data_IF_415213053083
#
_entry.id   IF_415213053083
#
_cell.length_a   1.000
_cell.length_b   1.000
_cell.length_c   1.000
_cell.angle_alpha   90.00
_cell.angle_beta   90.00
_cell.angle_gamma   90.00
#
_symmetry.space_group_name_H-M   'P 1'
#
loop_
_entity.id
_entity.type
_entity.pdbx_description
1 polymer ?
#
# COMPACT_ATOMS: atom_id res chain seq x y z
N UNK A 1 17.43 17.44 10.22
CA UNK A 1 17.32 16.33 11.40
C UNK A 1 15.53 16.12 10.75
N UNK A 2 15.35 15.43 10.10
CA UNK A 2 14.25 14.49 9.21
C UNK A 2 13.49 13.94 10.50
N UNK A 3 12.21 13.63 9.74
CA UNK A 3 10.54 13.42 10.63
C UNK A 3 11.32 12.09 11.59
N UNK A 4 11.90 10.94 11.43
CA UNK A 4 12.80 9.72 12.19
C UNK A 4 13.65 10.55 13.22
N UNK A 5 14.45 11.68 13.15
CA UNK A 5 14.80 12.51 14.45
C UNK A 5 14.05 13.12 14.89
N UNK A 6 12.53 13.34 14.65
CA UNK A 6 11.74 13.61 15.65
C UNK A 6 11.35 12.33 16.70
N UNK A 7 11.04 11.39 16.22
CA UNK A 7 10.76 10.36 16.79
C UNK A 7 11.61 9.94 17.63
N UNK A 8 13.17 9.61 17.28
CA UNK A 8 14.13 9.51 18.20
C UNK A 8 14.17 10.48 19.64
N UNK A 9 14.11 11.60 19.23
CA UNK A 9 13.92 12.61 20.05
C UNK A 9 12.65 12.79 21.56
N UNK A 10 11.49 12.01 20.77
CA UNK A 10 10.53 11.87 21.87
C UNK A 10 10.31 10.57 22.70
N UNK A 11 11.17 9.55 21.98
CA UNK A 11 11.69 8.15 22.83
C UNK A 11 12.40 8.37 24.07
N UNK A 12 13.71 9.85 23.98
CA UNK A 12 14.32 9.44 25.19
C UNK A 12 13.60 10.60 26.11
N UNK A 13 12.35 11.34 25.97
CA UNK A 13 11.47 12.14 27.25
C UNK A 13 10.47 11.49 28.06
N UNK A 14 10.75 10.36 27.82
CA UNK A 14 9.70 9.51 29.33
C UNK A 14 9.23 8.33 29.15
N UNK A 15 9.53 7.86 30.56
CA UNK A 15 9.25 6.34 31.43
C UNK A 15 9.22 5.37 30.26
N UNK A 16 9.70 4.39 30.93
CA UNK A 16 10.03 2.31 30.40
C UNK A 16 8.21 2.38 30.00
N UNK A 17 7.78 2.74 28.39
CA UNK A 17 7.47 1.54 27.70
C UNK A 17 8.65 1.28 26.99
N UNK A 18 8.43 -0.09 26.77
CA UNK A 18 9.13 -0.85 25.66
C UNK A 18 8.53 -0.70 24.65
N UNK A 19 9.00 0.26 24.28
CA UNK A 19 8.87 0.88 22.08
C UNK A 19 9.99 0.40 21.99
N UNK A 20 9.83 -0.66 21.53
CA UNK A 20 11.05 -0.97 20.20
C UNK A 20 11.06 0.22 19.31
N UNK A 21 12.23 1.06 18.71
CA UNK A 21 12.39 1.79 17.63
C UNK A 21 11.64 1.66 16.23
N UNK A 22 11.27 2.49 15.57
CA UNK A 22 10.69 2.27 14.26
C UNK A 22 11.83 0.99 13.70
N UNK A 23 10.71 0.10 13.56
CA UNK A 23 11.15 -1.25 12.57
C UNK A 23 11.32 -0.95 11.20
N UNK A 24 12.54 -0.88 10.30
CA UNK A 24 12.65 -0.29 9.47
C UNK A 24 13.45 -1.96 8.47
N UNK A 25 12.40 -2.28 7.57
CA UNK A 25 12.80 -3.11 6.17
C UNK A 25 12.68 -2.39 5.26
N UNK A 26 14.46 -3.11 4.80
CA UNK A 26 14.78 -2.66 3.01
C UNK A 26 14.09 -3.46 2.30
N UNK A 27 12.93 -3.42 1.71
CA UNK A 27 11.98 -4.75 0.47
C UNK A 27 12.99 -4.44 -0.77
N UNK A 28 13.90 -5.49 -0.92
CA UNK A 28 14.72 -5.58 -1.73
C UNK A 28 15.20 -7.14 -2.73
N UNK A 29 15.23 -7.18 -3.82
CA UNK A 29 15.58 -8.40 -4.68
C UNK A 29 16.77 -9.15 -3.48
N UNK A 30 16.48 -10.77 -3.55
CA UNK A 30 16.94 -11.42 -2.83
C UNK A 30 17.52 -12.50 -3.38
N UNK A 31 18.61 -13.24 -2.80
CA UNK A 31 19.05 -14.60 -3.71
C UNK A 31 18.09 -15.88 -2.99
N UNK A 32 17.31 -16.28 -3.32
CA UNK A 32 16.73 -17.70 -3.34
C UNK A 32 16.87 -18.38 -3.98
N UNK A 33 17.40 -20.04 -3.32
CA UNK A 33 17.10 -21.15 -4.15
C UNK A 33 16.06 -21.57 -4.54
N UNK A 34 15.78 -22.47 -5.59
CA UNK A 34 14.61 -23.22 -5.76
C UNK A 34 14.28 -24.00 -4.66
N UNK A 35 13.03 -24.01 -4.37
CA UNK A 35 12.55 -24.96 -3.45
C UNK A 35 12.00 -26.16 -4.24
N UNK A 36 12.25 -27.47 -4.24
CA UNK A 36 11.21 -28.41 -4.63
C UNK A 36 9.95 -28.86 -4.19
N UNK A 37 8.90 -28.79 -4.49
CA UNK A 37 8.09 -28.92 -3.82
C UNK A 37 8.41 -29.90 -2.74
N UNK A 38 8.43 -31.10 -2.65
CA UNK A 38 8.70 -32.25 -1.46
C UNK A 38 9.68 -30.97 -0.41
N UNK A 39 10.51 -30.31 -0.61
CA UNK A 39 11.50 -29.31 0.76
C UNK A 39 10.77 -28.37 0.89
N UNK A 40 9.04 -27.66 0.13
CA UNK A 40 8.20 -26.88 0.40
C UNK A 40 7.38 -27.79 1.59
N UNK A 41 6.79 -28.65 1.16
CA UNK A 41 6.30 -29.84 2.01
C UNK A 41 6.17 -30.53 3.52
N UNK A 42 7.49 -30.57 3.56
CA UNK A 42 8.50 -30.76 4.15
C UNK A 42 8.26 -30.04 5.62
N UNK A 43 8.91 -28.58 4.60
CA UNK A 43 9.05 -27.66 6.12
C UNK A 43 7.40 -26.87 6.43
N UNK A 44 6.32 -26.75 5.43
CA UNK A 44 5.49 -26.30 5.76
C UNK A 44 4.06 -27.01 6.24
N UNK A 45 4.37 -28.57 5.88
CA UNK A 45 2.88 -28.81 6.34
C UNK A 45 2.11 -29.12 5.22
N UNK A 46 1.26 -30.22 4.75
CA UNK A 46 0.10 -29.82 3.34
C UNK A 46 -0.67 -29.01 3.35
N UNK A 47 -0.49 -27.89 1.99
CA UNK A 47 -1.28 -26.68 1.32
C UNK A 47 -0.30 -25.68 0.83
N UNK A 48 0.52 -25.97 1.17
CA UNK A 48 1.53 -24.42 0.95
C UNK A 48 2.33 -23.91 -0.32
N UNK A 49 2.39 -25.33 -0.93
CA UNK A 49 3.37 -25.52 -2.28
C UNK A 49 3.73 -24.51 -3.37
N UNK A 50 2.18 -23.79 -4.07
CA UNK A 50 2.65 -23.21 -5.03
C UNK A 50 2.48 -21.75 -4.78
N UNK A 51 2.10 -21.27 -3.87
CA UNK A 51 1.85 -19.63 -3.39
C UNK A 51 3.60 -19.51 -3.03
N UNK A 52 4.58 -20.86 -2.38
CA UNK A 52 5.75 -19.81 -2.27
C UNK A 52 7.01 -20.37 -2.94
N UNK A 53 6.64 -20.89 -3.95
CA UNK A 53 7.52 -20.57 -5.24
C UNK A 53 7.01 -19.48 -6.10
N UNK A 54 5.87 -18.68 -6.19
CA UNK A 54 5.60 -17.87 -6.51
C UNK A 54 6.16 -16.72 -6.15
N UNK A 55 5.89 -16.88 -4.63
CA UNK A 55 6.92 -15.87 -3.74
C UNK A 55 7.90 -15.80 -3.54
N UNK A 56 9.07 -16.92 -4.09
CA UNK A 56 10.24 -16.93 -4.42
C UNK A 56 11.09 -16.13 -5.68
N UNK A 57 10.24 -16.46 -6.39
CA UNK A 57 10.17 -15.73 -7.90
C UNK A 57 9.82 -14.29 -7.69
N UNK A 58 9.22 -14.03 -7.08
CA UNK A 58 8.75 -12.37 -7.03
C UNK A 58 9.80 -11.61 -6.00
N UNK A 59 10.46 -12.63 -5.07
CA UNK A 59 11.12 -11.89 -4.09
C UNK A 59 12.39 -11.44 -4.52
N UNK A 60 12.60 -12.88 -5.60
CA UNK A 60 14.17 -12.14 -6.58
C UNK A 60 13.97 -11.23 -7.35
N UNK A 61 12.82 -10.52 -7.50
CA UNK A 61 12.75 -8.98 -8.09
C UNK A 61 12.03 -7.89 -7.32
N UNK A 62 12.39 -8.11 -6.11
CA UNK A 62 11.93 -7.37 -5.13
C UNK A 62 12.00 -5.70 -5.44
N UNK A 63 13.12 -5.65 -5.72
CA UNK A 63 13.41 -4.25 -6.41
C UNK A 63 12.81 -3.73 -7.34
N UNK A 64 11.63 -4.50 -8.23
CA UNK A 64 10.74 -3.71 -9.23
C UNK A 64 9.32 -4.27 -8.43
N UNK A 65 9.65 -4.70 -8.00
CA UNK A 65 7.90 -4.85 -7.32
C UNK A 65 7.50 -4.23 -5.84
N UNK A 66 8.66 -4.11 -5.06
CA UNK A 66 8.48 -3.33 -4.12
C UNK A 66 7.45 -4.44 -3.08
N UNK A 67 6.38 -3.09 -2.42
CA UNK A 67 5.89 -3.35 -1.21
C UNK A 67 4.29 -4.26 -2.06
N UNK A 68 4.62 -4.19 -3.37
CA UNK A 68 3.21 -4.69 -4.48
C UNK A 68 3.18 -6.56 -3.89
N UNK A 69 4.45 -6.86 -3.40
CA UNK A 69 4.20 -8.63 -3.96
C UNK A 69 3.45 -8.75 -2.70
N UNK A 70 2.74 -9.76 -2.90
CA UNK A 70 1.80 -10.91 -2.26
C UNK A 70 1.96 -11.73 -1.62
N UNK A 71 2.14 -11.94 -0.41
CA UNK A 71 2.87 -13.03 0.93
C UNK A 71 2.03 -13.98 1.00
N UNK A 72 1.97 -15.30 0.78
CA UNK A 72 1.05 -16.02 1.72
C UNK A 72 0.97 -16.30 2.79
N UNK A 73 -0.22 -16.62 3.92
CA UNK A 73 -0.32 -16.59 4.90
C UNK A 73 1.23 -17.92 5.47
N UNK A 74 1.94 -17.86 6.26
CA UNK A 74 2.92 -18.34 6.96
C UNK A 74 4.10 -18.38 6.78
N UNK A 75 4.68 -18.16 5.09
CA UNK A 75 5.56 -17.68 4.29
C UNK A 75 6.77 -17.07 5.14
N UNK A 76 6.44 -16.31 6.25
CA UNK A 76 7.55 -16.02 6.96
C UNK A 76 8.45 -16.88 8.24
N UNK A 77 7.51 -17.38 8.48
CA UNK A 77 7.33 -18.28 9.23
C UNK A 77 8.67 -19.92 8.86
N UNK A 78 7.79 -20.17 7.72
CA UNK A 78 8.87 -21.13 6.34
C UNK A 78 9.79 -20.87 6.81
N UNK A 79 10.26 -19.72 5.95
CA UNK A 79 11.39 -19.26 5.43
C UNK A 79 12.35 -18.88 6.92
N UNK A 80 12.20 -18.36 7.92
CA UNK A 80 12.66 -18.54 9.33
C UNK A 80 13.11 -20.14 9.76
N UNK A 81 12.45 -20.54 9.46
CA UNK A 81 12.55 -22.72 9.70
C UNK A 81 13.79 -22.69 8.40
N UNK A 82 13.35 -22.84 7.28
CA UNK A 82 14.40 -22.86 6.53
C UNK A 82 16.22 -22.56 6.52
N UNK A 83 16.00 -20.93 7.03
CA UNK A 83 17.29 -20.28 7.37
C UNK A 83 18.10 -21.04 8.64
N UNK A 84 17.32 -21.45 9.76
CA UNK A 84 17.82 -22.51 10.94
C UNK A 84 18.12 -23.50 10.17
N UNK A 85 17.60 -24.40 9.49
CA UNK A 85 18.05 -25.77 8.67
C UNK A 85 19.47 -25.45 7.87
N UNK A 86 19.51 -24.80 7.12
CA UNK A 86 20.62 -24.11 6.44
C UNK A 86 21.89 -23.76 8.12
N UNK A 87 21.60 -23.39 8.54
CA UNK A 87 22.46 -22.98 9.88
C UNK A 87 22.86 -24.32 10.82
N UNK A 88 21.85 -24.81 10.93
CA UNK A 88 22.25 -26.26 11.62
C UNK A 88 22.88 -27.51 10.35
N UNK A 89 23.36 -26.88 9.68
CA UNK A 89 24.02 -28.15 8.52
C UNK A 89 22.92 -29.23 8.23
N UNK A 90 21.49 -28.91 8.44
CA UNK A 90 21.04 -30.32 8.08
C UNK A 90 20.47 -30.19 6.31
N UNK A 91 20.61 -29.58 5.73
CA UNK A 91 20.38 -29.13 4.27
C UNK A 91 22.30 -29.99 3.21
N UNK A 92 22.78 -30.40 3.59
CA UNK A 92 24.42 -30.27 3.50
C UNK A 92 23.95 -30.94 1.78
N UNK A 93 23.01 -31.91 1.10
CA UNK A 93 22.41 -32.60 -0.09
C UNK A 93 22.17 -31.64 -1.35
N UNK A 94 21.43 -30.44 -0.66
CA UNK A 94 20.74 -29.71 -1.74
C UNK A 94 21.03 -28.58 -2.56
N UNK A 95 21.68 -27.73 -1.61
CA UNK A 95 21.90 -26.49 -1.38
C UNK A 95 23.57 -25.80 -0.99
N UNK A 96 24.37 -26.45 -1.96
CA UNK A 96 26.23 -25.93 -1.92
C UNK A 96 26.09 -24.35 -1.89
N UNK A 97 26.07 -23.79 -0.88
CA UNK A 97 26.47 -22.15 -0.93
C UNK A 97 24.95 -21.48 -0.67
N UNK A 98 24.17 -22.21 -0.15
CA UNK A 98 22.71 -21.35 0.40
C UNK A 98 23.20 -20.69 1.85
N UNK A 99 22.62 -19.23 1.67
CA UNK A 99 22.54 -18.25 2.55
C UNK A 99 21.77 -18.17 3.24
N UNK A 100 22.01 -18.36 4.79
CA UNK A 100 20.77 -18.26 5.28
C UNK A 100 20.40 -16.77 5.88
N UNK A 101 21.07 -15.75 5.85
CA UNK A 101 20.83 -14.56 5.98
C UNK A 101 20.09 -13.87 4.70
N UNK A 102 20.26 -14.37 3.63
CA UNK A 102 18.96 -14.23 2.48
C UNK A 102 17.36 -14.56 2.69
N UNK A 103 17.69 -16.13 3.16
CA UNK A 103 16.45 -16.59 4.05
C UNK A 103 15.52 -15.84 4.78
N UNK A 104 16.49 -15.14 5.80
CA UNK A 104 16.33 -14.79 7.18
C UNK A 104 15.65 -12.99 6.00
N UNK A 105 16.20 -12.18 5.72
CA UNK A 105 15.73 -11.32 5.02
C UNK A 105 14.75 -11.35 4.03
N UNK A 106 14.58 -12.18 3.26
CA UNK A 106 13.05 -12.69 2.91
C UNK A 106 11.92 -12.62 3.72
N UNK A 107 12.56 -13.74 5.09
CA UNK A 107 11.58 -13.61 5.70
C UNK A 107 10.49 -12.58 6.63
N UNK A 108 11.89 -11.68 7.07
CA UNK A 108 11.84 -10.18 7.55
C UNK A 108 10.77 -9.47 6.59
N UNK A 109 11.04 -9.32 5.12
CA UNK A 109 10.13 -8.87 4.15
C UNK A 109 8.65 -9.40 4.00
N UNK A 110 8.48 -10.57 4.13
CA UNK A 110 7.36 -11.33 4.32
C UNK A 110 6.75 -10.89 5.40
N UNK A 111 7.36 -10.98 6.49
CA UNK A 111 6.53 -10.45 8.19
C UNK A 111 5.67 -9.19 7.68
N UNK A 112 6.44 -8.07 7.32
CA UNK A 112 5.93 -6.99 7.06
C UNK A 112 5.24 -7.17 5.40
N UNK A 113 5.49 -7.85 4.79
CA UNK A 113 3.97 -7.34 3.53
C UNK A 113 2.69 -8.84 3.66
N UNK A 114 2.90 -9.13 5.18
CA UNK A 114 1.99 -9.88 5.55
C UNK A 114 0.07 -9.11 5.63
N UNK A 115 -0.44 -9.83 4.79
CA UNK A 115 -2.18 -8.94 4.42
C UNK A 115 -2.62 -9.11 6.36
N UNK A 116 -3.33 -8.26 6.31
CA UNK A 116 -4.19 -7.81 7.66
C UNK A 116 -3.47 -7.23 8.97
N UNK A 117 -2.15 -7.28 8.38
CA UNK A 117 -1.28 -6.69 9.60
C UNK A 117 -1.53 -5.59 10.25
N UNK A 118 -2.14 -4.14 9.54
CA UNK A 118 -1.78 -3.22 9.88
C UNK A 118 -3.05 -2.62 10.43
N UNK A 119 -3.07 -1.64 12.05
CA UNK A 119 -4.28 -1.28 11.98
C UNK A 119 -4.60 0.63 11.55
N UNK A 120 -3.28 0.98 11.62
CA UNK A 120 -3.14 2.31 10.30
C UNK A 120 -2.24 2.19 9.39
N UNK A 121 -2.23 2.32 7.55
CA UNK A 121 -1.56 2.65 6.68
C UNK A 121 -1.47 3.74 6.29
N UNK A 122 -0.58 4.41 5.87
CA UNK A 122 0.10 5.63 5.72
C UNK A 122 1.12 5.90 4.12
N UNK A 123 0.61 5.61 3.28
CA UNK A 123 1.66 6.20 2.16
C UNK A 123 1.44 7.22 1.15
N UNK A 124 3.06 7.68 0.36
CA UNK A 124 2.45 8.60 -0.40
C UNK A 124 3.24 7.62 -1.42
N UNK A 125 2.29 6.27 -2.60
CA UNK A 125 3.03 5.98 -3.64
C UNK A 125 3.98 6.62 -5.04
N UNK A 126 4.57 5.94 -5.58
CA UNK A 126 5.54 6.71 -6.83
C UNK A 126 4.08 6.78 -7.93
N UNK A 127 4.00 7.69 -8.90
CA UNK A 127 3.14 8.44 -9.63
C UNK A 127 3.75 7.60 -10.96
N UNK A 128 3.38 6.47 -11.21
CA UNK A 128 3.92 5.75 -12.73
C UNK A 128 2.69 5.25 -13.84
N UNK A 129 2.35 5.49 -14.51
CA UNK A 129 1.64 4.78 -15.44
C UNK A 129 2.54 3.70 -16.23
N UNK A 130 1.51 2.46 -16.19
CA UNK A 130 1.66 1.53 -17.01
C UNK A 130 2.80 1.48 -18.42
N UNK A 131 1.89 2.37 -18.84
CA UNK A 131 2.58 2.55 -20.54
C UNK A 131 3.97 2.77 -20.43
N UNK A 132 4.79 3.74 -19.13
CA UNK A 132 5.88 3.89 -19.32
C UNK A 132 6.74 3.05 -18.18
N UNK A 133 6.30 1.87 -17.68
CA UNK A 133 6.66 0.70 -16.87
C UNK A 133 7.41 -0.08 -17.82
N UNK A 134 8.60 -0.35 -17.27
CA UNK A 134 9.26 -2.23 -17.89
C UNK A 134 8.39 -2.79 -17.87
N UNK A 135 8.78 -3.98 -19.05
CA UNK A 135 7.72 -4.98 -18.52
C UNK A 135 7.83 -6.40 -18.00
N UNK A 136 8.75 -6.32 -16.83
CA UNK A 136 8.45 -7.36 -15.79
C UNK A 136 7.50 -6.59 -14.84
N UNK A 137 7.45 -5.39 -14.78
CA UNK A 137 6.53 -4.70 -14.06
C UNK A 137 4.94 -4.99 -14.36
N UNK A 138 5.17 -5.00 -15.74
CA UNK A 138 3.36 -4.63 -16.91
C UNK A 138 3.16 -5.83 -16.64
N UNK A 139 3.76 -7.47 -16.28
CA UNK A 139 3.36 -8.41 -16.78
C UNK A 139 2.78 -8.99 -15.08
N UNK A 140 3.64 -8.19 -13.81
CA UNK A 140 3.18 -8.38 -12.13
C UNK A 140 2.30 -7.77 -12.30
N UNK A 141 1.94 -6.09 -12.86
CA UNK A 141 0.37 -5.52 -12.62
C UNK A 141 -0.89 -6.21 -12.72
N UNK A 142 -0.38 -6.56 -14.38
CA UNK A 142 -1.73 -7.57 -15.48
C UNK A 142 -2.29 -8.85 -14.41
N UNK A 143 -1.17 -9.15 -14.08
CA UNK A 143 -1.09 -11.14 -13.49
C UNK A 143 -1.85 -10.79 -11.61
N UNK A 144 -1.32 -9.54 -11.12
CA UNK A 144 -1.58 -9.87 -9.68
C UNK A 144 -2.61 -8.42 -9.12
N UNK A 145 -3.04 -7.45 -9.95
CA UNK A 145 -3.61 -6.12 -10.29
C UNK A 145 -4.48 -5.78 -10.95
N UNK A 146 -5.04 -6.88 -11.43
CA UNK A 146 -5.58 -6.10 -13.17
C UNK A 146 -6.83 -5.01 -12.84
N UNK A 147 -7.22 -5.01 -11.88
CA UNK A 147 -8.54 -3.46 -11.55
C UNK A 147 -7.88 -2.04 -11.15
N UNK A 148 -6.20 -2.39 -11.09
CA UNK A 148 -5.78 -1.40 -10.55
C UNK A 148 -4.42 -1.21 -11.57
N UNK A 149 -3.95 -1.83 -12.42
CA UNK A 149 -3.16 -2.29 -13.21
C UNK A 149 -2.39 -0.82 -14.09
N UNK A 150 -3.57 0.28 -14.12
CA UNK A 150 -3.09 1.48 -15.17
C UNK A 150 -2.29 2.08 -14.63
N UNK A 151 -1.73 2.14 -13.53
CA UNK A 151 -0.93 3.68 -13.06
C UNK A 151 -0.41 2.31 -11.22
N UNK A 152 0.90 2.57 -10.68
CA UNK A 152 1.59 2.16 -9.69
C UNK A 152 0.78 2.84 -8.62
N UNK A 153 0.26 4.03 -8.22
CA UNK A 153 -0.28 4.21 -7.10
C UNK A 153 -1.56 3.71 -7.21
N UNK A 154 -2.55 3.58 -8.25
CA UNK A 154 -3.47 2.61 -8.36
C UNK A 154 -3.56 1.01 -7.71
N UNK A 155 -2.34 0.63 -8.24
CA UNK A 155 -1.70 -0.82 -7.32
C UNK A 155 -1.91 -0.46 -5.91
N UNK A 156 -1.23 0.29 -5.39
CA UNK A 156 -0.86 0.71 -3.94
C UNK A 156 -2.26 0.65 -3.05
N UNK A 157 -3.25 1.59 -3.96
CA UNK A 157 -4.83 1.32 -3.14
C UNK A 157 -5.24 0.11 -2.95
N UNK A 158 -5.08 -0.91 -3.67
CA UNK A 158 -5.29 -2.38 -3.32
C UNK A 158 -4.28 -2.99 -2.89
N UNK A 159 -3.40 -2.89 -2.48
CA UNK A 159 -2.35 -3.34 -1.58
C UNK A 159 -2.95 -3.22 -0.16
N UNK A 160 -2.93 -1.99 -0.01
CA UNK A 160 -2.95 -0.58 1.15
C UNK A 160 -3.75 -1.49 1.72
N UNK A 161 -5.52 -1.72 1.43
CA UNK A 161 -5.96 -2.82 1.33
C UNK A 161 -5.94 -3.63 2.14
N UNK A 162 -5.23 -4.71 1.12
CA UNK A 162 -5.04 -6.06 2.04
C UNK A 162 -4.11 -6.29 2.98
N UNK A 163 -3.11 -4.99 3.13
CA UNK A 163 -1.78 -4.88 4.39
C UNK A 163 -2.92 -4.31 5.25
N UNK A 164 -3.79 -3.58 5.45
CA UNK A 164 -4.93 -3.12 6.36
C UNK A 164 -5.98 -4.11 6.92
N UNK A 165 -5.66 -4.38 8.41
CA UNK A 165 -6.73 -5.02 8.85
C UNK A 165 -8.33 -4.49 8.44
N UNK A 166 -8.80 -5.92 9.10
CA UNK A 166 -10.21 -5.03 9.35
C UNK A 166 -10.75 -3.62 9.96
N UNK A 167 -11.51 -2.99 9.47
CA UNK A 167 -11.49 -1.57 9.89
C UNK A 167 -10.22 -0.80 10.43
N UNK A 168 -9.65 -1.45 9.90
CA UNK A 168 -7.66 -0.66 9.90
C UNK A 168 -8.28 1.10 9.15
N UNK A 169 -7.35 2.00 9.30
CA UNK A 169 -7.35 3.05 8.73
C UNK A 169 -6.17 3.26 7.60
N UNK A 170 -7.10 3.50 6.46
CA UNK A 170 -5.57 4.17 5.28
C UNK A 170 -5.82 5.44 4.80
N UNK A 171 -4.57 6.31 5.18
CA UNK A 171 -4.35 7.17 4.87
C UNK A 171 -3.28 7.28 3.09
N UNK A 172 -4.00 8.00 2.21
CA UNK A 172 -2.49 7.96 1.03
C UNK A 172 -2.95 9.40 0.33
N UNK A 173 -1.93 9.63 -0.29
CA UNK A 173 -1.72 10.56 -1.46
C UNK A 173 -1.31 9.94 -2.68
N UNK A 174 -2.13 10.09 -3.75
CA UNK A 174 -2.31 9.83 -4.98
C UNK A 174 -2.72 10.78 -6.50
N UNK A 175 -2.12 10.35 -7.51
CA UNK A 175 -3.32 10.87 -8.48
C UNK A 175 -4.07 10.57 -8.42
N UNK A 176 -5.55 12.03 -8.93
CA UNK A 176 -6.63 12.22 -8.81
C UNK A 176 -7.34 11.11 -10.16
N UNK A 177 -7.06 10.81 -11.18
CA UNK A 177 -7.33 10.32 -12.13
C UNK A 177 -8.16 9.10 -12.37
N UNK A 178 -7.94 8.43 -11.08
CA UNK A 178 -8.67 7.36 -10.33
C UNK A 178 -10.18 7.94 -10.18
N UNK A 179 -10.04 8.71 -10.06
CA UNK A 179 -11.61 9.47 -9.39
C UNK A 179 -12.55 9.33 -10.28
N UNK A 180 -11.95 9.63 -11.75
CA UNK A 180 -13.12 9.94 -12.50
C UNK A 180 -12.81 9.46 -14.05
N UNK A 181 -11.97 9.09 -14.55
CA UNK A 181 -11.45 8.48 -16.05
C UNK A 181 -12.11 6.74 -16.07
N UNK A 182 -12.61 6.39 -16.66
CA UNK A 182 -13.20 5.37 -17.15
C UNK A 182 -12.46 3.93 -17.14
N UNK A 183 -10.81 4.36 -17.18
CA UNK A 183 -10.23 2.97 -17.24
C UNK A 183 -9.95 2.52 -15.96
N UNK A 184 -10.49 3.00 -14.88
CA UNK A 184 -10.19 2.74 -13.36
C UNK A 184 -11.88 2.42 -12.68
N UNK A 185 -12.46 2.03 -13.61
CA UNK A 185 -14.29 1.91 -13.21
C UNK A 185 -14.22 1.02 -12.18
N UNK A 186 -13.49 0.22 -12.68
CA UNK A 186 -13.22 -1.28 -11.38
C UNK A 186 -13.15 -1.28 -10.54
N UNK A 187 -11.63 -0.46 -10.32
CA UNK A 187 -11.19 -0.30 -8.83
C UNK A 187 -12.26 0.91 -7.98
N UNK A 188 -12.71 1.86 -8.43
CA UNK A 188 -14.00 2.73 -8.10
C UNK A 188 -14.79 1.70 -7.45
N UNK A 189 -15.29 0.89 -8.44
CA UNK A 189 -16.18 -0.16 -8.45
C UNK A 189 -16.21 -0.76 -7.13
N UNK A 190 -14.79 -1.83 -7.27
CA UNK A 190 -14.43 -1.87 -5.76
C UNK A 190 -14.03 -1.27 -4.56
N UNK A 191 -13.61 -0.67 -4.49
CA UNK A 191 -13.41 0.69 -3.20
C UNK A 191 -14.54 1.18 -2.51
N UNK A 192 -15.70 1.37 -3.60
CA UNK A 192 -16.96 1.70 -3.06
C UNK A 192 -17.55 1.09 -2.09
N UNK A 193 -17.62 -0.49 -2.43
CA UNK A 193 -17.91 -2.14 -2.00
C UNK A 193 -17.21 -2.12 -0.82
N UNK A 194 -16.06 -2.10 -0.82
CA UNK A 194 -14.98 -2.61 0.13
C UNK A 194 -14.65 -1.58 0.89
N UNK A 195 -14.25 -0.40 0.76
CA UNK A 195 -14.32 0.75 1.65
C UNK A 195 -14.90 1.49 1.69
N UNK A 196 -14.92 2.40 2.70
CA UNK A 196 -16.09 3.88 3.54
C UNK A 196 -14.36 5.13 3.01
N UNK A 197 -14.84 5.79 2.35
CA UNK A 197 -13.95 7.16 1.98
C UNK A 197 -14.43 7.99 3.13
N UNK A 198 -13.46 8.10 4.72
CA UNK A 198 -14.03 8.71 5.73
C UNK A 198 -14.01 10.80 5.18
N UNK A 199 -12.23 11.29 4.63
CA UNK A 199 -12.10 12.12 4.43
C UNK A 199 -11.69 12.04 2.95
N UNK A 200 -11.60 13.17 2.12
CA UNK A 200 -10.80 13.68 0.72
C UNK A 200 -10.24 14.99 0.85
N UNK A 201 -9.21 15.44 0.42
CA UNK A 201 -8.59 16.66 0.07
C UNK A 201 -8.47 16.50 -1.53
N UNK A 202 -9.43 17.13 -2.52
CA UNK A 202 -8.80 17.00 -4.00
C UNK A 202 -8.18 17.87 -3.73
N UNK A 203 -6.66 17.71 -4.36
CA UNK A 203 -5.44 18.92 -4.50
C UNK A 203 -5.73 19.84 -5.67
N UNK A 204 -6.08 18.94 -6.76
CA UNK A 204 -5.85 19.30 -8.21
C UNK A 204 -4.08 19.49 -8.11
N UNK A 205 -3.85 20.10 -9.35
CA UNK A 205 -2.68 21.01 -9.56
C UNK A 205 -1.80 21.63 -8.83
N UNK A 206 -0.78 21.70 -8.61
CA UNK A 206 0.00 22.29 -7.96
C UNK A 206 -0.11 22.45 -6.32
N UNK A 207 -0.20 21.28 -6.02
CA UNK A 207 -0.16 20.81 -4.75
C UNK A 207 1.15 20.52 -3.73
N UNK A 208 2.00 20.77 -4.99
CA UNK A 208 3.88 20.64 -4.69
C UNK A 208 4.33 21.60 -5.07
N UNK A 209 4.86 22.49 -4.27
CA UNK A 209 5.26 23.70 -5.56
C UNK A 209 7.09 23.25 -5.50
N UNK A 210 7.53 22.06 -5.08
CA UNK A 210 8.91 21.33 -5.59
C UNK A 210 8.64 20.73 -6.88
N UNK A 211 7.41 20.45 -7.38
CA UNK A 211 7.42 19.40 -8.47
C UNK A 211 6.62 20.86 -9.41
N UNK A 212 7.54 20.93 -10.70
CA UNK A 212 7.07 22.18 -11.68
C UNK A 212 5.89 21.69 -12.19
N UNK A 213 4.96 22.48 -12.47
CA UNK A 213 3.87 22.62 -13.50
C UNK A 213 2.40 22.02 -12.86
N UNK A 214 1.75 21.91 -14.15
CA UNK A 214 0.54 21.65 -14.29
C UNK A 214 0.20 20.33 -14.39
N UNK A 215 1.64 19.49 -14.18
CA UNK A 215 1.31 18.05 -14.66
C UNK A 215 1.06 17.13 -13.89
N UNK A 216 1.00 17.67 -12.26
CA UNK A 216 0.78 16.17 -11.09
C UNK A 216 -0.72 16.82 -10.85
N UNK A 217 -1.20 16.09 -10.99
CA UNK A 217 -2.90 16.30 -10.28
C UNK A 217 -3.22 15.43 -9.29
N UNK A 218 -3.49 16.01 -7.95
CA UNK A 218 -3.41 15.00 -7.02
C UNK A 218 -4.78 15.13 -5.75
N UNK A 219 -4.65 13.76 -5.02
CA UNK A 219 -5.95 14.02 -4.11
C UNK A 219 -5.13 13.26 -2.95
N UNK A 220 -5.52 13.80 -2.03
CA UNK A 220 -4.74 13.23 -0.57
C UNK A 220 -6.66 12.80 0.32
N UNK A 221 -6.47 11.01 0.63
CA UNK A 221 -7.82 10.78 1.04
C UNK A 221 -7.28 9.86 2.73
N UNK A 222 -8.71 10.07 3.18
CA UNK A 222 -8.58 8.58 4.41
C UNK A 222 -9.69 7.52 3.80
N UNK A 223 -9.57 6.33 4.35
CA UNK A 223 -10.39 5.50 4.46
C UNK A 223 -10.37 4.11 5.45
N UNK A 224 -11.53 4.01 5.61
CA UNK A 224 -11.58 2.94 6.47
C UNK A 224 -11.41 1.60 5.65
N UNK A 225 -10.77 0.30 5.87
CA UNK A 225 -10.62 -0.93 5.17
C UNK A 225 -11.90 -1.62 5.88
N UNK A 226 -13.18 -1.16 5.88
CA UNK A 226 -14.36 -2.04 5.64
C UNK A 226 -15.45 -1.06 4.95
N UNK A 227 -17.04 -2.25 4.26
CA UNK A 227 -17.56 -1.65 3.94
C UNK A 227 -18.92 -1.03 5.32
N UNK A 228 -18.26 0.40 5.75
CA UNK A 228 -19.33 0.82 6.49
C UNK A 228 -20.63 0.85 6.04
N UNK A 229 -21.86 1.02 7.09
CA UNK A 229 -23.26 1.93 6.87
C UNK A 229 -23.17 2.83 5.36
N UNK A 230 -23.84 2.18 4.31
CA UNK A 230 -23.75 3.06 3.07
C UNK A 230 -23.86 4.33 2.91
N UNK A 231 -24.62 4.66 3.91
CA UNK A 231 -25.27 5.91 3.72
C UNK A 231 -24.65 6.91 4.81
N UNK A 232 -23.27 6.26 5.66
CA UNK A 232 -22.70 7.10 6.05
C UNK A 232 -21.80 8.37 5.26
N UNK A 233 -21.82 9.49 5.57
CA UNK A 233 -21.44 10.51 4.60
C UNK A 233 -19.75 10.78 4.92
N UNK A 234 -18.61 10.69 3.95
CA UNK A 234 -17.43 10.88 3.96
C UNK A 234 -17.55 12.60 3.91
N UNK A 235 -16.47 13.44 4.77
CA UNK A 235 -16.25 14.56 4.13
C UNK A 235 -15.06 15.12 2.96
N UNK A 236 -15.10 15.62 1.95
CA UNK A 236 -14.62 16.23 0.80
C UNK A 236 -14.07 17.71 0.86
N UNK A 237 -13.29 17.99 1.01
CA UNK A 237 -12.86 19.31 0.62
C UNK A 237 -12.30 19.66 -0.86
N UNK A 238 -12.91 20.65 -1.30
CA UNK A 238 -12.56 21.03 -2.97
C UNK A 238 -11.06 21.88 -2.63
N UNK A 239 -9.65 21.86 -2.72
CA UNK A 239 -9.03 22.41 -2.84
C UNK A 239 -8.21 23.16 -4.00
N UNK A 240 -8.78 22.86 -5.19
CA UNK A 240 -8.37 23.18 -6.30
C UNK A 240 -8.44 24.24 -6.59
N UNK A 241 -9.30 25.10 -6.48
CA UNK A 241 -8.73 26.44 -6.38
C UNK A 241 -7.27 27.46 -6.08
N UNK A 242 -6.71 26.60 -5.03
CA UNK A 242 -5.48 27.28 -4.00
C UNK A 242 -4.67 27.06 -5.40
N UNK A 243 -4.02 28.51 -5.76
CA UNK A 243 -2.69 28.10 -6.32
C UNK A 243 -1.36 27.79 -6.17
N UNK A 244 -0.97 27.53 -4.69
CA UNK A 244 0.19 27.28 -4.44
C UNK A 244 -0.72 26.18 -3.26
N UNK A 245 0.79 25.65 -2.57
CA UNK A 245 0.96 24.75 -1.22
C UNK A 245 0.28 25.34 -0.34
N UNK A 246 1.31 26.89 -0.08
CA UNK A 246 0.35 27.42 1.36
C UNK A 246 -0.94 28.33 0.68
N UNK A 247 -1.67 28.10 0.11
CA UNK A 247 -2.93 28.68 -0.36
C UNK A 247 -4.09 27.62 -0.21
N UNK A 248 -3.49 26.35 -0.56
CA UNK A 248 -4.12 25.03 -0.30
C UNK A 248 -4.25 24.62 1.15
N UNK A 249 -3.10 25.01 1.76
CA UNK A 249 -2.78 24.39 3.17
C UNK A 249 -3.87 25.24 3.88
N UNK A 250 -4.16 26.54 3.73
CA UNK A 250 -5.04 27.49 4.28
C UNK A 250 -6.12 27.19 4.39
N UNK A 251 -7.31 26.86 2.77
CA UNK A 251 -8.23 26.39 2.92
C UNK A 251 -8.10 25.37 3.59
N UNK A 252 -7.43 24.09 2.87
CA UNK A 252 -7.82 23.14 4.16
C UNK A 252 -8.34 23.56 5.57
N UNK A 253 -7.17 24.29 6.69
CA UNK A 253 -7.74 24.29 7.45
C UNK A 253 -8.72 25.16 7.71
N UNK A 254 -9.20 26.02 6.98
CA UNK A 254 -10.70 26.88 7.46
C UNK A 254 -11.57 26.17 6.74
N UNK A 255 -11.31 24.92 5.34
CA UNK A 255 -12.81 24.24 5.45
C UNK A 255 -12.63 22.87 6.68
N UNK A 256 -11.51 22.47 7.49
CA UNK A 256 -11.53 21.43 8.10
C UNK A 256 -12.26 22.21 9.38
N UNK A 257 -11.91 23.17 9.66
CA UNK A 257 -12.91 23.84 10.95
C UNK A 257 -14.43 24.50 10.56
N UNK A 258 -15.13 24.81 9.58
CA UNK A 258 -15.80 25.22 9.22
C UNK A 258 -16.94 24.28 8.75
N UNK A 259 -17.51 23.58 8.63
CA UNK A 259 -18.92 22.21 8.11
C UNK A 259 -19.60 23.24 6.98
N UNK A 260 -19.97 24.58 6.87
CA UNK A 260 -20.52 25.08 6.06
C UNK A 260 -19.63 26.00 4.69
N UNK A 261 -18.49 25.38 5.20
CA UNK A 261 -17.69 25.71 4.03
C UNK A 261 -17.82 26.01 2.58
N UNK A 262 -17.52 26.69 1.96
CA UNK A 262 -17.95 26.46 0.40
C UNK A 262 -17.05 25.48 -0.34
N UNK A 263 -16.59 24.86 -0.16
CA UNK A 263 -14.88 23.93 -0.68
C UNK A 263 -15.48 22.76 0.21
N UNK A 264 -16.18 22.65 0.80
CA UNK A 264 -16.47 21.50 2.15
C UNK A 264 -17.92 20.70 1.56
N UNK A 265 -17.78 19.59 1.22
CA UNK A 265 -19.03 19.09 0.93
C UNK A 265 -19.05 17.30 1.45
N UNK A 266 -20.32 17.02 1.99
CA UNK A 266 -20.30 15.49 2.23
C UNK A 266 -21.29 14.83 1.53
N UNK A 267 -20.77 13.43 1.25
CA UNK A 267 -21.61 12.42 0.49
C UNK A 267 -21.21 11.34 0.87
N UNK A 268 -22.12 10.01 0.57
CA UNK A 268 -22.18 9.00 1.03
C UNK A 268 -21.60 7.78 -0.37
N UNK A 269 -21.08 6.87 0.25
CA UNK A 269 -21.22 6.03 -0.72
C UNK A 269 -22.11 5.25 -1.35
N UNK A 270 -23.34 5.31 -1.21
CA UNK A 270 -24.43 4.77 -1.41
C UNK A 270 -24.67 6.00 -2.71
N UNK A 271 -24.47 7.34 -2.15
CA UNK A 271 -24.64 8.39 -3.23
C UNK A 271 -23.74 8.17 -4.42
N UNK A 272 -22.45 7.98 -4.62
CA UNK A 272 -22.02 8.03 -5.68
C UNK A 272 -21.86 6.60 -6.28
N UNK A 273 -22.15 5.75 -5.76
CA UNK A 273 -22.67 4.14 -6.73
C UNK A 273 -23.70 4.29 -7.39
N UNK A 274 -25.12 5.43 -7.18
CA UNK A 274 -25.72 5.49 -8.18
C UNK A 274 -25.06 6.47 -9.65
N UNK A 275 -24.61 6.68 -9.71
CA UNK A 275 -23.75 7.34 -11.02
C UNK A 275 -23.08 6.56 -11.49
N UNK A 276 -23.56 6.97 -12.94
CA UNK A 276 -23.26 5.67 -14.05
C UNK A 276 -21.44 5.58 -14.12
N UNK A 277 -20.85 4.54 -13.76
CA UNK A 277 -19.34 4.53 -14.00
C UNK A 277 -18.70 4.73 -12.67
N UNK A 278 -19.61 5.23 -11.85
CA UNK A 278 -19.36 5.59 -10.26
C UNK A 278 -18.04 6.16 -9.97
N UNK A 279 -17.81 7.20 -11.23
CA UNK A 279 -16.92 8.54 -10.90
C UNK A 279 -17.17 9.13 -8.70
N UNK A 280 -16.09 9.66 -8.57
CA UNK A 280 -15.94 9.86 -7.21
C UNK A 280 -16.18 11.49 -7.64
N UNK A 281 -17.92 12.04 -7.64
CA UNK A 281 -17.76 13.08 -7.68
C UNK A 281 -19.00 13.94 -6.39
N UNK A 282 -18.22 14.46 -5.95
CA UNK A 282 -18.75 14.72 -4.55
C UNK A 282 -19.60 16.07 -4.35
N UNK A 283 -18.82 17.01 -4.93
CA UNK A 283 -19.55 18.49 -6.01
C UNK A 283 -20.74 18.69 -6.75
#
# INVERSE_FOLDING_TARGET
PGFLGRIERQSQLGGETSWGGPRIVHVQSVKLDELSPAEIADASGDGVSLGISQLIEQLRHADTYGSLIRVPEGASALFRKIARRIEAGERQQVLEGADSEEWLRAADMCEILEDGRYTTLIANPPYLGMRKAKDPLKRFANKHYKRSSTDLCTMFIERAASLAQCRGAIGMITMHAWMFLDSYRELRSWMLSAMSIDSMAHLGTRAFDSIGGEVVQTTAFTTTNASCDADRAGAYLRLVSGRNEAEKAQLLCEAAANNDHAVRFETSVAALAVIPGRPVVYW
#
